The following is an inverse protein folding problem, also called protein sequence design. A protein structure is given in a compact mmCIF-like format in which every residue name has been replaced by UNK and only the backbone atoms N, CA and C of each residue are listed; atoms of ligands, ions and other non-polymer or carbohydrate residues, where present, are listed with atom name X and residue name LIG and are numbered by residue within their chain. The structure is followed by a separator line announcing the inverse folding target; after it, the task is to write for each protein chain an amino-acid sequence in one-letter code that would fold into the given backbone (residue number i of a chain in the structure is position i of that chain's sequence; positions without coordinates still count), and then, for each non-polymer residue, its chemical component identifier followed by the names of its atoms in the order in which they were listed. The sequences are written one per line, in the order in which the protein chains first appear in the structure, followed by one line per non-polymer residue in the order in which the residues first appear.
data_IF_049411594543
#
_entry.id   IF_049411594543
#
_cell.length_a   1.000
_cell.length_b   1.000
_cell.length_c   1.000
_cell.angle_alpha   90.00
_cell.angle_beta   90.00
_cell.angle_gamma   90.00
#
_symmetry.space_group_name_H-M   'P 1'
#
loop_
_entity.id
_entity.type
_entity.pdbx_description
1 polymer ?
#
# COMPACT_ATOMS: atom_id res chain seq x y z
N UNK A 1 45.55 20.34 34.23
CA UNK A 1 44.45 20.73 33.20
C UNK A 1 42.94 20.16 33.16
N UNK A 2 41.80 20.64 33.31
CA UNK A 2 40.64 19.64 33.97
C UNK A 2 40.00 19.14 32.48
N UNK A 3 40.02 18.04 31.38
CA UNK A 3 39.43 17.73 30.78
C UNK A 3 37.41 18.20 30.76
N UNK A 4 36.76 19.09 30.58
CA UNK A 4 35.64 19.01 30.53
C UNK A 4 35.33 18.85 29.46
N UNK A 5 35.40 17.47 29.37
CA UNK A 5 34.46 16.48 27.86
C UNK A 5 33.04 16.41 28.51
N UNK A 6 31.99 17.25 28.37
CA UNK A 6 31.06 17.45 28.47
C UNK A 6 30.12 15.91 27.54
N UNK A 7 30.06 15.07 28.04
CA UNK A 7 28.90 14.09 27.02
C UNK A 7 28.03 14.53 26.39
N UNK A 8 28.21 14.74 24.41
CA UNK A 8 27.21 14.96 23.73
C UNK A 8 25.93 14.26 24.14
N UNK A 9 25.03 15.21 24.43
CA UNK A 9 23.62 14.36 24.58
C UNK A 9 23.28 13.88 23.13
N UNK A 10 23.42 12.61 22.75
CA UNK A 10 22.24 12.10 21.96
C UNK A 10 20.97 12.70 21.61
N UNK A 11 20.92 13.87 20.36
CA UNK A 11 19.71 14.29 20.08
C UNK A 11 18.83 12.65 20.03
N UNK A 12 17.48 12.79 20.82
CA UNK A 12 16.37 11.87 20.43
C UNK A 12 16.05 11.93 19.39
N UNK A 13 16.41 10.82 18.37
CA UNK A 13 15.79 10.89 16.97
C UNK A 13 14.81 11.28 16.97
N UNK A 14 13.66 11.96 16.41
CA UNK A 14 12.04 11.96 15.92
C UNK A 14 11.66 10.44 15.50
N UNK A 15 11.47 9.98 16.71
CA UNK A 15 10.67 8.35 16.39
C UNK A 15 8.96 8.97 15.84
N UNK A 16 9.13 9.25 14.41
CA UNK A 16 7.55 8.74 13.97
C UNK A 16 7.25 7.43 13.68
N UNK A 17 6.99 7.31 15.08
CA UNK A 17 6.36 5.83 15.25
C UNK A 17 5.20 6.18 14.52
N UNK A 18 4.49 5.69 13.36
CA UNK A 18 3.22 5.83 12.40
C UNK A 18 2.67 4.73 13.58
N UNK A 19 1.67 5.08 13.90
CA UNK A 19 0.38 4.59 14.36
C UNK A 19 -0.53 3.49 13.97
N UNK A 20 -0.81 2.04 14.68
CA UNK A 20 -1.88 1.32 13.71
C UNK A 20 -2.22 1.59 12.75
N UNK A 21 -3.36 2.93 13.25
CA UNK A 21 -4.77 3.04 12.63
C UNK A 21 -3.90 3.74 11.41
N UNK A 22 -2.82 4.75 11.60
CA UNK A 22 -2.15 5.53 10.30
C UNK A 22 -2.12 4.98 9.51
N UNK A 23 -1.24 3.42 9.31
CA UNK A 23 -0.07 2.60 8.70
C UNK A 23 -1.73 1.93 7.96
N UNK A 24 -3.28 1.73 8.46
CA UNK A 24 -4.07 1.01 8.15
C UNK A 24 -4.99 1.78 7.30
N UNK A 25 -5.44 2.62 7.64
CA UNK A 25 -5.61 4.09 6.85
C UNK A 25 -5.01 4.60 5.69
N UNK A 26 -3.66 4.26 5.49
CA UNK A 26 -2.58 4.43 4.65
C UNK A 26 -2.60 3.61 3.85
N UNK A 27 -2.58 2.04 3.76
CA UNK A 27 -2.79 0.90 3.27
C UNK A 27 -3.98 0.72 2.68
N UNK A 28 -4.93 1.37 3.15
CA UNK A 28 -6.42 1.50 2.65
C UNK A 28 -6.54 2.19 1.36
N UNK A 29 -6.06 3.88 1.66
CA UNK A 29 -5.77 4.49 0.72
C UNK A 29 -5.14 3.94 -0.94
N UNK A 30 -4.18 3.74 -0.21
CA UNK A 30 -3.04 2.94 -1.52
C UNK A 30 -4.00 2.28 -2.41
N UNK A 31 -4.41 1.38 -1.69
CA UNK A 31 -5.37 0.13 -2.37
C UNK A 31 -6.68 0.66 -3.05
N UNK A 32 -7.10 1.55 -2.64
CA UNK A 32 -8.08 2.52 -3.60
C UNK A 32 -7.82 3.25 -4.61
N UNK A 33 -6.59 4.13 -4.34
CA UNK A 33 -5.68 4.45 -5.41
C UNK A 33 -4.95 3.50 -6.57
N UNK A 34 -5.17 2.75 -6.47
CA UNK A 34 -4.90 1.23 -7.86
C UNK A 34 -5.86 1.09 -7.88
N UNK A 35 -6.98 1.16 -7.50
CA UNK A 35 -8.39 0.48 -8.15
C UNK A 35 -9.12 1.84 -9.30
N UNK A 36 -8.78 3.01 -8.61
CA UNK A 36 -9.24 4.11 -9.41
C UNK A 36 -8.30 4.38 -10.49
N UNK A 37 -7.06 3.76 -10.60
CA UNK A 37 -5.90 3.65 -11.83
C UNK A 37 -6.13 2.36 -12.56
N UNK A 38 -6.71 1.58 -11.90
CA UNK A 38 -7.26 0.21 -12.83
C UNK A 38 -8.46 0.99 -14.08
N UNK A 39 -9.53 1.19 -12.88
CA UNK A 39 -10.61 1.59 -13.53
C UNK A 39 -10.41 2.58 -15.22
N UNK A 40 -9.55 3.72 -15.18
CA UNK A 40 -8.74 4.69 -15.59
C UNK A 40 -7.88 4.23 -17.14
N UNK A 41 -7.13 3.31 -16.14
CA UNK A 41 -6.08 2.13 -17.51
C UNK A 41 -7.41 1.53 -18.41
N UNK A 42 -8.12 0.97 -17.79
CA UNK A 42 -9.41 0.06 -18.73
C UNK A 42 -10.16 1.17 -19.36
N UNK A 43 -10.53 2.08 -19.32
CA UNK A 43 -10.90 2.81 -20.01
C UNK A 43 -10.30 3.85 -20.93
N UNK A 44 -8.84 3.80 -21.14
CA UNK A 44 -8.31 4.10 -22.09
C UNK A 44 -8.50 4.15 -23.47
N UNK A 45 -7.83 4.56 -24.31
CA UNK A 45 -7.29 3.94 -25.97
C UNK A 45 -6.42 3.34 -26.35
N UNK A 46 -6.77 2.54 -27.32
CA UNK A 46 -5.56 1.63 -27.69
C UNK A 46 -4.23 2.37 -28.18
N UNK A 47 -4.06 3.61 -28.06
CA UNK A 47 -3.32 4.16 -28.46
C UNK A 47 -2.23 4.87 -27.14
N UNK A 48 -3.08 4.88 -25.83
CA UNK A 48 -2.23 5.06 -24.33
C UNK A 48 -0.95 4.73 -24.43
N UNK A 49 0.08 5.73 -23.71
CA UNK A 49 1.19 5.07 -23.59
C UNK A 49 1.49 3.81 -22.27
N UNK A 50 0.58 4.38 -21.69
CA UNK A 50 0.02 3.37 -20.62
C UNK A 50 -0.54 1.92 -20.88
N UNK A 51 -0.61 1.69 -22.18
CA UNK A 51 -1.26 0.12 -22.35
C UNK A 51 -0.31 -1.13 -22.36
N UNK A 52 0.88 -0.75 -21.99
CA UNK A 52 1.99 -2.09 -21.51
C UNK A 52 1.60 -2.35 -19.80
N UNK A 53 0.96 -1.23 -19.17
CA UNK A 53 0.90 -1.80 -17.76
C UNK A 53 -0.76 -2.84 -17.79
N UNK A 54 -0.40 -4.06 -17.45
CA UNK A 54 -1.40 -5.11 -17.60
C UNK A 54 -2.16 -5.16 -15.99
N UNK A 55 -3.42 -5.31 -16.24
CA UNK A 55 -4.19 -6.09 -14.95
C UNK A 55 -3.60 -6.70 -14.05
N UNK A 56 -3.44 -7.74 -14.08
CA UNK A 56 -2.23 -8.19 -12.95
C UNK A 56 -1.17 -7.15 -12.54
N UNK A 57 -0.89 -6.36 -13.09
CA UNK A 57 0.38 -5.58 -12.31
C UNK A 57 0.11 -4.76 -11.25
N UNK A 58 -1.43 -3.78 -11.87
CA UNK A 58 -1.72 -3.26 -10.76
C UNK A 58 -2.63 -3.87 -9.47
N UNK A 59 -3.06 -5.25 -10.06
CA UNK A 59 -3.55 -5.93 -8.98
C UNK A 59 -2.37 -6.58 -7.79
N UNK A 60 -1.25 -6.78 -8.58
CA UNK A 60 0.16 -6.95 -7.82
C UNK A 60 0.72 -5.65 -6.79
N UNK A 61 -0.01 -4.62 -7.59
CA UNK A 61 0.63 -3.19 -6.13
C UNK A 61 -0.07 -3.62 -5.13
N UNK A 62 -1.60 -3.29 -5.53
CA UNK A 62 -2.41 -3.47 -4.69
C UNK A 62 -2.06 -4.40 -3.57
N UNK A 63 -2.32 -5.90 -3.91
CA UNK A 63 -1.54 -6.99 -2.79
C UNK A 63 -0.18 -6.36 -2.22
N UNK A 64 0.48 -6.03 -2.82
CA UNK A 64 1.59 -5.51 -2.40
C UNK A 64 1.94 -4.51 -1.22
N UNK A 65 0.65 -3.61 -1.74
CA UNK A 65 0.65 -2.80 -0.55
C UNK A 65 -0.08 -3.15 1.11
N UNK A 66 -0.68 -4.47 0.71
CA UNK A 66 -1.19 -4.90 1.79
C UNK A 66 -0.45 -6.30 2.90
N UNK A 67 0.51 -6.60 2.14
CA UNK A 67 1.43 -7.49 2.31
C UNK A 67 2.84 -6.41 3.22
N UNK A 68 2.61 -5.07 2.56
CA UNK A 68 3.76 -4.29 3.44
C UNK A 68 3.28 -4.16 4.68
N UNK A 69 1.98 -3.41 4.54
CA UNK A 69 1.15 -3.59 6.04
C UNK A 69 1.20 -4.27 6.66
N UNK A 70 1.04 -6.07 6.44
CA UNK A 70 1.10 -7.09 7.25
C UNK A 70 2.79 -6.75 7.72
N UNK A 71 3.35 -7.03 6.98
CA UNK A 71 4.99 -6.59 7.70
C UNK A 71 5.01 -5.60 8.42
N UNK A 72 4.92 -4.46 8.35
CA UNK A 72 4.86 -3.52 9.22
C UNK A 72 3.77 -3.54 10.54
N UNK A 73 2.76 -4.53 11.12
CA UNK A 73 2.09 -4.63 11.98
C UNK A 73 2.16 -5.41 12.30
N UNK A 74 3.34 -6.55 12.65
CA UNK A 74 3.24 -8.00 12.62
C UNK A 74 3.37 -8.05 14.13
N UNK A 75 2.44 -8.54 14.83
CA UNK A 75 2.10 -9.23 16.15
C UNK A 75 1.40 -8.14 16.77
N UNK A 76 0.73 -7.25 16.41
CA UNK A 76 -0.26 -6.07 16.68
C UNK A 76 -1.36 -5.65 15.96
N UNK A 77 -1.13 -6.66 14.91
CA UNK A 77 -2.40 -6.89 13.81
C UNK A 77 -3.70 -6.65 14.24
N UNK A 78 -4.81 -6.51 14.19
CA UNK A 78 -6.30 -6.62 14.33
C UNK A 78 -6.49 -7.57 13.08
N UNK A 79 -7.21 -8.88 13.48
CA UNK A 79 -7.52 -9.45 12.99
C UNK A 79 -8.57 -9.39 11.34
N UNK A 80 -9.54 -8.37 12.30
CA UNK A 80 -10.85 -7.97 11.29
C UNK A 80 -9.73 -6.66 10.04
N UNK A 81 -9.49 -6.43 10.09
CA UNK A 81 -8.07 -5.19 9.43
C UNK A 81 -7.55 -6.24 8.90
N UNK A 82 -6.87 -7.22 8.90
CA UNK A 82 -6.25 -8.09 8.39
C UNK A 82 -7.35 -8.56 7.13
N UNK A 83 -8.38 -9.53 7.65
CA UNK A 83 -9.12 -9.79 6.27
C UNK A 83 -9.82 -8.68 5.60
N UNK A 84 -9.94 -7.54 6.05
CA UNK A 84 -10.66 -6.61 5.47
C UNK A 84 -9.64 -6.05 4.35
N UNK A 85 -8.75 -5.52 4.87
CA UNK A 85 -7.62 -5.15 3.53
C UNK A 85 -7.11 -6.14 2.64
N UNK A 86 -7.33 -7.94 3.16
CA UNK A 86 -6.71 -8.64 2.10
C UNK A 86 -7.79 -8.96 0.79
N UNK A 87 -9.64 -8.59 1.40
CA UNK A 87 -10.92 -8.56 0.72
C UNK A 87 -10.75 -7.33 0.11
N UNK A 88 -10.17 -6.14 0.19
CA UNK A 88 -9.91 -4.74 -0.25
C UNK A 88 -9.07 -5.25 -1.05
N UNK A 89 -7.84 -5.54 -1.47
CA UNK A 89 -6.65 -6.26 -2.40
C UNK A 89 -6.68 -6.83 -3.04
N UNK A 90 -8.23 -7.78 -3.01
CA UNK A 90 -8.27 -9.14 -3.87
C UNK A 90 -9.72 -8.45 -4.69
N UNK A 91 -10.10 -7.54 -4.09
CA UNK A 91 -11.02 -6.87 -5.15
C UNK A 91 -10.64 -6.11 -6.38
N UNK A 92 -9.19 -5.99 -6.05
CA UNK A 92 -8.61 -5.18 -7.62
C UNK A 92 -8.50 -5.85 -8.74
N UNK A 93 -8.20 -7.46 -8.86
CA UNK A 93 -8.15 -8.49 -8.83
C UNK A 93 -9.14 -8.59 -9.87
N UNK A 94 -10.42 -8.98 -9.00
CA UNK A 94 -11.89 -9.15 -9.47
C UNK A 94 -12.06 -8.32 -10.46
N UNK A 95 -12.50 -6.45 -9.71
CA UNK A 95 -12.36 -5.78 -10.90
C UNK A 95 -11.79 -6.02 -12.31
N UNK A 96 -10.68 -6.16 -12.37
CA UNK A 96 -10.13 -5.96 -13.47
C UNK A 96 -10.11 -7.59 -14.60
N UNK A 97 -10.38 -8.47 -13.73
CA UNK A 97 -10.74 -9.89 -14.61
C UNK A 97 -12.12 -9.54 -15.07
N UNK A 98 -13.23 -8.80 -14.81
CA UNK A 98 -14.45 -8.76 -14.97
C UNK A 98 -14.47 -7.69 -16.49
N UNK A 99 -13.47 -7.08 -16.68
CA UNK A 99 -13.44 -6.43 -18.05
C UNK A 99 -12.12 -7.28 -19.09
N UNK A 100 -11.66 -8.05 -18.29
CA UNK A 100 -10.72 -8.59 -19.77
C UNK A 100 -11.66 -9.79 -19.98
N UNK A 101 -12.87 -10.00 -19.78
CA UNK A 101 -13.67 -11.36 -20.09
C UNK A 101 -14.72 -10.72 -21.62
N UNK A 102 -14.46 -9.54 -22.26
CA UNK A 102 -14.77 -8.92 -23.33
C UNK A 102 -13.65 -8.60 -24.23
N UNK A 103 -13.09 -9.74 -24.75
CA UNK A 103 -12.77 -9.70 -25.90
C UNK A 103 -12.75 -10.77 -27.40
#
# INVERSE_FOLDING_TARGET
MRDTNQPFRKATAPHKAWSYRQLTEATEAQIHFHTDFLRKLLARSPNDRLNHIHVSQVSGWAYGAFVLWQSMTQGWQDSSDEQRLRELAESVEMAGSEHGGQA
#
